data_IF_109154789697
#
_entry.id   IF_109154789697
#
_cell.length_a   1.000
_cell.length_b   1.000
_cell.length_c   1.000
_cell.angle_alpha   90.00
_cell.angle_beta   90.00
_cell.angle_gamma   90.00
#
_symmetry.space_group_name_H-M   'P 1'
#
loop_
_entity.id
_entity.type
_entity.pdbx_description
1 polymer ?
#
# COMPACT_ATOMS: atom_id res chain seq x y z
N UNK A 1 -30.93 -14.37 3.91
CA UNK A 1 -30.61 -14.35 2.62
C UNK A 1 -31.19 -13.07 1.98
N UNK A 2 -30.63 -12.58 1.21
CA UNK A 2 -30.22 -11.49 1.09
C UNK A 2 -30.43 -10.99 -0.99
N UNK A 3 -31.47 -10.29 -1.72
CA UNK A 3 -31.78 -10.48 -2.95
C UNK A 3 -30.34 -10.58 -4.23
N UNK A 4 -29.40 -9.50 -3.75
CA UNK A 4 -28.55 -9.54 -4.10
C UNK A 4 -26.91 -9.24 -3.48
N UNK A 5 -26.01 -9.63 -4.08
CA UNK A 5 -24.65 -9.62 -3.34
C UNK A 5 -24.19 -8.41 -3.39
N UNK A 6 -23.46 -7.82 -2.20
CA UNK A 6 -22.68 -6.14 -2.02
C UNK A 6 -21.59 -6.47 -3.41
N UNK A 7 -21.63 -5.44 -3.81
CA UNK A 7 -19.88 -5.39 -4.22
C UNK A 7 -19.07 -5.41 -3.69
N UNK A 8 -18.49 -6.34 -3.49
CA UNK A 8 -17.10 -7.15 -2.65
C UNK A 8 -15.69 -8.00 -2.75
N UNK A 9 -14.52 -7.69 -2.27
CA UNK A 9 -13.99 -8.26 -2.91
C UNK A 9 -14.07 -10.05 -2.24
N UNK A 10 -15.02 -10.45 -1.59
CA UNK A 10 -15.43 -11.65 -0.82
C UNK A 10 -15.52 -12.49 -1.80
N UNK A 11 -14.92 -13.67 -1.55
CA UNK A 11 -15.10 -15.13 -2.59
C UNK A 11 -16.76 -15.03 -2.74
N UNK A 12 -17.34 -15.51 -3.81
CA UNK A 12 -18.77 -16.19 -3.91
C UNK A 12 -18.67 -17.50 -4.30
N UNK A 13 -19.46 -18.90 -3.76
CA UNK A 13 -19.65 -19.65 -3.99
C UNK A 13 -21.03 -20.08 -4.70
N UNK A 14 -21.14 -21.37 -5.65
CA UNK A 14 -22.75 -21.40 -6.31
C UNK A 14 -23.09 -23.03 -5.71
N UNK A 15 -24.13 -22.82 -4.98
CA UNK A 15 -24.84 -24.50 -4.37
C UNK A 15 -26.21 -24.12 -4.98
N UNK A 16 -26.56 -25.12 -6.07
CA UNK A 16 -27.52 -24.72 -6.67
C UNK A 16 -27.79 -23.52 -7.38
N UNK A 17 -28.77 -22.79 -7.06
CA UNK A 17 -29.15 -21.52 -7.11
C UNK A 17 -29.85 -20.73 -6.35
N UNK A 18 -28.18 -21.36 -4.92
CA UNK A 18 -27.84 -19.85 -3.88
C UNK A 18 -26.75 -19.74 -3.93
N UNK A 19 -26.28 -18.32 -3.97
CA UNK A 19 -24.93 -17.83 -3.61
C UNK A 19 -24.62 -17.76 -2.50
N UNK A 20 -23.68 -17.90 -2.37
CA UNK A 20 -22.91 -17.67 -0.56
C UNK A 20 -21.61 -16.84 -0.73
N UNK A 21 -21.95 -16.23 -0.23
CA UNK A 21 -20.21 -15.23 0.24
C UNK A 21 -20.01 -14.61 1.67
N UNK A 22 -19.29 -14.80 2.16
CA UNK A 22 -18.60 -14.35 3.08
C UNK A 22 -18.85 -12.87 3.41
N UNK A 23 -19.74 -12.89 4.53
CA UNK A 23 -19.55 -10.89 5.12
C UNK A 23 -18.42 -10.97 5.84
N UNK A 24 -17.82 -10.17 5.34
CA UNK A 24 -16.13 -9.85 6.14
C UNK A 24 -16.92 -8.27 6.49
N UNK A 25 -16.83 -8.49 7.87
CA UNK A 25 -17.03 -7.27 8.81
C UNK A 25 -15.12 -6.23 9.30
N UNK A 26 -15.12 -5.12 8.42
CA UNK A 26 -14.60 -4.11 8.86
C UNK A 26 -14.82 -3.32 9.66
N UNK A 27 -13.89 -3.40 10.37
CA UNK A 27 -13.54 -1.43 11.20
C UNK A 27 -12.96 -0.33 9.63
N UNK A 28 -14.05 -0.20 9.14
CA UNK A 28 -13.26 0.79 7.66
C UNK A 28 -12.71 1.90 8.42
N UNK A 29 -13.21 2.29 9.69
CA UNK A 29 -12.51 3.76 9.48
C UNK A 29 -11.38 3.31 10.37
N UNK A 30 -10.54 2.31 11.48
CA UNK A 30 -9.99 1.74 12.19
C UNK A 30 -8.77 1.39 10.95
N UNK A 31 -9.35 0.94 10.35
CA UNK A 31 -8.10 0.27 8.99
C UNK A 31 -8.08 1.52 8.06
N UNK A 32 -8.43 2.60 8.06
CA UNK A 32 -8.35 3.77 6.78
C UNK A 32 -7.19 4.42 7.87
N UNK A 33 -7.17 4.68 8.85
CA UNK A 33 -6.07 5.54 10.17
C UNK A 33 -5.04 4.34 9.84
N UNK A 34 -5.09 3.05 9.94
CA UNK A 34 -3.56 2.43 10.35
C UNK A 34 -3.49 2.44 8.82
N UNK A 35 -3.89 2.41 7.70
CA UNK A 35 -3.42 2.56 6.26
C UNK A 35 -2.57 3.86 6.27
N UNK A 36 -3.40 5.10 6.50
CA UNK A 36 -2.97 6.40 6.70
C UNK A 36 -1.35 6.36 7.45
N UNK A 37 -1.34 6.19 8.39
CA UNK A 37 -0.52 6.05 9.28
C UNK A 37 1.03 4.97 8.80
N UNK A 38 1.04 3.91 8.40
CA UNK A 38 1.33 3.60 7.69
C UNK A 38 2.38 4.26 6.31
N UNK A 39 1.21 4.56 5.35
CA UNK A 39 1.73 5.14 4.13
C UNK A 39 2.57 6.60 4.55
N UNK A 40 2.19 7.65 5.66
CA UNK A 40 3.17 8.80 6.36
C UNK A 40 4.26 7.64 6.36
N UNK A 41 4.58 6.82 7.26
CA UNK A 41 6.03 6.24 8.03
C UNK A 41 7.02 5.90 6.36
N UNK A 42 6.06 5.29 5.20
CA UNK A 42 6.74 4.87 3.75
C UNK A 42 7.27 6.45 3.25
N UNK A 43 6.40 7.50 3.55
CA UNK A 43 6.68 8.49 2.59
C UNK A 43 7.86 9.55 3.34
N UNK A 44 7.87 9.41 4.60
CA UNK A 44 8.96 10.10 5.52
C UNK A 44 9.74 9.17 5.16
N UNK A 45 9.60 8.14 4.53
CA UNK A 45 11.53 6.98 4.36
C UNK A 45 11.74 7.42 2.87
N UNK A 46 11.28 7.74 2.27
CA UNK A 46 10.82 8.12 0.76
C UNK A 46 11.64 9.17 0.78
N UNK A 47 10.89 10.53 1.42
CA UNK A 47 11.68 11.50 0.80
C UNK A 47 12.88 11.44 1.62
N UNK A 48 13.43 10.82 2.83
CA UNK A 48 14.80 11.25 3.59
C UNK A 48 15.53 10.46 2.28
N UNK A 49 15.17 9.30 1.82
CA UNK A 49 16.20 8.58 0.85
C UNK A 49 16.68 9.37 -0.55
N UNK A 50 15.39 10.22 -0.58
CA UNK A 50 15.41 11.09 -2.03
C UNK A 50 16.22 12.38 -1.46
N UNK A 51 16.35 12.67 -0.66
CA UNK A 51 16.91 14.06 -0.21
C UNK A 51 18.66 13.91 0.00
N UNK A 52 18.81 12.35 0.19
CA UNK A 52 20.35 11.95 0.11
C UNK A 52 20.86 11.94 -1.44
N UNK A 53 19.94 11.48 -2.29
CA UNK A 53 19.90 11.13 -3.67
C UNK A 53 20.24 12.51 -4.49
N UNK A 54 19.42 13.37 -3.88
CA UNK A 54 19.02 14.68 -4.87
C UNK A 54 20.49 15.83 -3.95
N UNK A 55 21.33 15.40 -2.95
CA UNK A 55 22.52 16.32 -3.17
C UNK A 55 23.61 15.27 -3.85
N UNK A 56 24.32 16.96 -4.32
CA UNK A 56 25.21 16.20 -5.83
C UNK A 56 26.48 15.99 -4.59
N UNK A 57 26.74 16.32 -3.29
CA UNK A 57 27.43 15.87 -2.84
C UNK A 57 27.57 14.60 -2.33
N UNK A 58 26.89 14.27 -1.84
CA UNK A 58 26.71 12.63 -1.50
C UNK A 58 26.87 11.44 -3.03
N UNK A 59 26.10 12.21 -3.82
CA UNK A 59 25.98 11.01 -4.99
C UNK A 59 27.55 11.18 -5.53
N UNK A 60 28.22 12.36 -5.48
CA UNK A 60 30.09 12.74 -6.05
C UNK A 60 30.55 11.75 -5.11
N UNK A 61 30.35 11.61 -3.75
CA UNK A 61 31.36 10.85 -2.45
C UNK A 61 31.22 9.70 -1.98
N UNK A 62 29.50 9.41 -2.39
CA UNK A 62 29.60 8.29 -1.67
C UNK A 62 29.65 6.83 -2.60
N UNK A 63 30.01 5.93 -1.81
CA UNK A 63 30.19 4.34 -2.38
C UNK A 63 29.37 4.34 -3.48
N UNK A 64 29.43 3.58 -4.67
CA UNK A 64 28.11 3.76 -5.42
C UNK A 64 27.49 2.30 -4.82
N UNK A 65 27.69 1.37 -4.26
CA UNK A 65 26.81 0.20 -3.46
C UNK A 65 26.06 1.36 -2.44
N UNK A 66 26.02 1.85 -1.91
CA UNK A 66 25.73 3.00 -0.63
C UNK A 66 24.74 3.84 -1.85
N UNK A 67 25.22 4.23 -3.39
CA UNK A 67 23.89 5.05 -4.01
C UNK A 67 22.80 4.48 -4.48
N UNK A 68 22.99 3.24 -4.95
CA UNK A 68 22.62 1.81 -5.57
C UNK A 68 21.21 1.62 -4.34
N UNK A 69 21.78 1.49 -3.09
CA UNK A 69 20.97 1.02 -1.84
C UNK A 69 20.04 2.05 -1.86
N UNK A 70 20.16 3.32 -1.64
CA UNK A 70 19.36 4.68 -1.27
C UNK A 70 18.38 4.67 -2.78
N UNK A 71 18.71 4.01 -3.78
CA UNK A 71 17.83 3.79 -4.97
C UNK A 71 16.97 3.00 -5.01
N UNK A 72 17.24 1.97 -4.98
CA UNK A 72 16.52 0.60 -4.27
C UNK A 72 15.94 1.03 -3.29
N UNK A 73 15.89 1.45 -2.36
CA UNK A 73 15.10 1.94 -1.16
C UNK A 73 14.15 2.87 -1.58
N UNK A 74 13.92 3.86 -2.17
CA UNK A 74 13.12 4.42 -2.99
C UNK A 74 12.18 3.86 -3.92
N UNK A 75 12.46 2.70 -4.78
CA UNK A 75 11.72 1.84 -5.60
C UNK A 75 11.30 1.44 -4.69
N UNK A 76 11.67 0.48 -3.55
CA UNK A 76 10.71 -0.31 -3.01
C UNK A 76 9.51 0.06 -2.17
N UNK A 77 9.92 1.46 -1.22
CA UNK A 77 9.11 1.98 -0.76
C UNK A 77 7.78 2.13 -1.35
N UNK A 78 8.20 3.10 -2.87
CA UNK A 78 6.87 3.71 -3.55
C UNK A 78 6.63 2.51 -4.44
N UNK A 79 7.03 1.70 -4.73
CA UNK A 79 6.51 0.58 -4.81
C UNK A 79 5.23 -0.31 -3.57
N UNK A 80 5.72 0.03 -2.67
CA UNK A 80 4.85 -0.86 -1.46
C UNK A 80 3.36 0.43 -1.30
N UNK A 81 4.35 1.66 -1.03
CA UNK A 81 3.14 2.78 -1.03
C UNK A 81 1.92 2.67 -1.98
N UNK A 82 2.27 2.52 -3.34
CA UNK A 82 1.43 2.84 -4.28
C UNK A 82 0.16 1.01 -3.86
N UNK A 83 0.70 0.19 -3.67
CA UNK A 83 0.10 -1.06 -3.37
C UNK A 83 -0.69 -0.48 -1.91
N UNK A 84 -0.74 0.29 -0.73
CA UNK A 84 -1.50 0.62 0.34
C UNK A 84 -2.53 1.56 -0.25
N UNK A 85 -2.00 2.47 -1.57
CA UNK A 85 -2.91 3.63 -1.90
C UNK A 85 -4.06 3.41 -2.93
N UNK A 86 -3.82 2.09 -3.50
CA UNK A 86 -4.43 1.29 -3.88
C UNK A 86 -5.91 0.11 -3.04
N UNK A 87 -5.17 -0.38 -1.85
CA UNK A 87 -5.90 -1.01 -0.60
C UNK A 87 -6.87 0.14 0.07
N UNK A 88 -6.52 1.42 0.01
CA UNK A 88 -7.05 2.64 1.33
C UNK A 88 -8.09 2.90 0.08
N UNK A 89 -7.89 3.19 -1.31
CA UNK A 89 -8.65 3.89 -1.90
C UNK A 89 -10.02 2.60 -2.72
N UNK A 90 -9.48 1.46 -2.54
CA UNK A 90 -11.37 0.17 -2.36
C UNK A 90 -12.15 0.56 -0.71
N UNK A 91 -11.26 1.12 -0.12
CA UNK A 91 -12.15 0.90 1.45
C UNK A 91 -13.42 2.17 1.49
N UNK A 92 -13.45 3.42 0.19
CA UNK A 92 -14.20 4.41 0.25
C UNK A 92 -14.11 5.55 1.12
#
# INVERSE_FOLDING_TARGET
IIDALPDSPAPVSIVGETKLMLKVEIDVAAERERLSKEMAKLEAEINKAQAKLGNESFVARAPAAVVEQEKERVANFSATLSKMKEQFAKLG
#
